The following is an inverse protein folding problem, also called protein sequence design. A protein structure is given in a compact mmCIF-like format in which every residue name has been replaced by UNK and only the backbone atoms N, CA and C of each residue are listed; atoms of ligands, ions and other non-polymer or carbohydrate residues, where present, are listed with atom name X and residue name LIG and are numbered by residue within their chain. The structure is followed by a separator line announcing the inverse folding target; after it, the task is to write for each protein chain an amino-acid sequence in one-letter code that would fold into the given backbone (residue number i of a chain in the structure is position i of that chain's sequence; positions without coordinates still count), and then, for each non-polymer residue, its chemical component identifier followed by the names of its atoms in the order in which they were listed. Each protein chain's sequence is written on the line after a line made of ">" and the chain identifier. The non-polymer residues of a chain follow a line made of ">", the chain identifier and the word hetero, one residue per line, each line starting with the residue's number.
data_IF_453457765482
#
_entry.id   IF_453457765482
#
_cell.length_a   1.000
_cell.length_b   1.000
_cell.length_c   1.000
_cell.angle_alpha   90.00
_cell.angle_beta   90.00
_cell.angle_gamma   90.00
#
_symmetry.space_group_name_H-M   'P 1'
#
loop_
_entity.id
_entity.type
_entity.pdbx_description
1 polymer ?
#
# COMPACT_ATOMS: atom_id res chain seq x y z
N UNK A 1 56.43 18.76 2.87
CA UNK A 1 57.83 19.44 2.22
C UNK A 1 58.34 20.15 3.52
N UNK A 2 59.95 20.43 3.08
CA UNK A 2 60.52 19.81 2.20
C UNK A 2 61.29 19.11 2.01
N UNK A 3 62.35 18.80 0.67
CA UNK A 3 62.98 17.68 0.21
C UNK A 3 64.23 17.73 0.28
N UNK A 4 64.61 16.44 0.07
CA UNK A 4 66.15 15.84 -0.20
C UNK A 4 66.02 14.51 -0.05
N UNK A 5 66.02 13.51 -1.81
CA UNK A 5 67.52 13.44 -2.95
C UNK A 5 68.61 13.07 -1.87
N UNK A 6 69.50 12.05 -2.15
CA UNK A 6 69.64 10.98 -3.16
C UNK A 6 70.12 9.59 -3.08
N UNK A 7 69.93 8.34 -4.36
CA UNK A 7 70.89 7.23 -4.33
C UNK A 7 71.70 7.11 -3.19
N UNK A 8 72.15 5.89 -3.18
CA UNK A 8 73.18 4.59 -4.02
C UNK A 8 72.69 2.93 -3.71
N UNK A 9 73.08 2.19 -4.83
CA UNK A 9 72.97 1.17 -5.28
C UNK A 9 73.95 -0.21 -4.54
N UNK A 10 73.58 -1.17 -4.64
CA UNK A 10 73.93 -2.53 -4.51
C UNK A 10 73.63 -3.95 -4.97
N UNK A 11 74.03 -3.56 -6.44
CA UNK A 11 74.76 -5.34 -6.91
C UNK A 11 73.75 -6.42 -5.87
N UNK A 12 74.26 -7.72 -6.67
CA UNK A 12 74.06 -8.33 -7.85
C UNK A 12 73.62 -10.11 -7.48
N UNK A 13 73.33 -10.91 -7.99
CA UNK A 13 73.87 -11.07 -9.57
C UNK A 13 73.03 -11.76 -10.78
N UNK A 14 73.21 -11.86 -12.24
CA UNK A 14 73.03 -12.72 -13.12
C UNK A 14 73.91 -12.80 -13.71
N UNK A 15 74.46 -14.58 -14.44
CA UNK A 15 74.28 -14.51 -15.60
C UNK A 15 72.73 -16.17 -16.37
N UNK A 16 72.29 -16.34 -16.88
CA UNK A 16 72.27 -15.63 -18.37
C UNK A 16 72.53 -16.21 -19.44
N UNK A 17 72.01 -17.48 -20.23
CA UNK A 17 72.17 -17.28 -21.10
C UNK A 17 71.30 -18.51 -21.76
N UNK A 18 70.35 -18.16 -22.22
CA UNK A 18 70.22 -18.72 -24.20
C UNK A 18 70.75 -19.44 -24.55
N UNK A 19 69.94 -20.10 -25.79
CA UNK A 19 68.74 -19.15 -27.02
C UNK A 19 67.47 -20.39 -27.56
N UNK A 20 66.82 -20.33 -27.87
CA UNK A 20 66.23 -20.18 -28.86
C UNK A 20 64.61 -20.03 -29.31
N UNK A 21 64.23 -19.31 -30.51
CA UNK A 21 63.09 -19.35 -30.64
C UNK A 21 62.80 -19.53 -32.25
N UNK A 22 62.23 -19.51 -33.04
CA UNK A 22 60.78 -19.23 -33.11
C UNK A 22 59.76 -20.97 -32.95
N UNK A 23 58.03 -20.89 -33.68
CA UNK A 23 57.58 -20.04 -34.84
C UNK A 23 56.02 -20.10 -34.00
N UNK A 24 55.22 -19.71 -34.59
CA UNK A 24 53.90 -19.47 -34.85
C UNK A 24 53.38 -18.77 -36.03
N UNK A 25 52.18 -18.97 -36.78
CA UNK A 25 50.91 -19.58 -36.46
C UNK A 25 50.18 -20.22 -37.43
N UNK A 26 48.97 -20.66 -37.50
CA UNK A 26 47.66 -20.32 -38.38
C UNK A 26 46.62 -20.60 -37.87
N UNK A 27 45.44 -19.96 -37.79
CA UNK A 27 43.82 -19.94 -38.18
C UNK A 27 43.56 -21.22 -37.36
N UNK A 28 41.86 -20.49 -36.62
CA UNK A 28 40.50 -20.04 -36.92
C UNK A 28 39.72 -21.32 -37.55
N UNK A 29 38.45 -22.03 -37.48
CA UNK A 29 37.23 -20.81 -36.52
C UNK A 29 37.35 -20.64 -35.52
N UNK A 30 36.50 -19.53 -34.91
CA UNK A 30 36.19 -19.81 -33.51
C UNK A 30 34.51 -19.66 -33.98
N UNK A 31 34.20 -20.50 -33.04
CA UNK A 31 32.14 -20.35 -32.94
C UNK A 31 31.53 -19.95 -31.46
N UNK A 32 31.67 -18.72 -31.81
CA UNK A 32 30.53 -17.94 -30.44
C UNK A 32 29.40 -18.44 -29.94
N UNK A 33 29.58 -19.66 -28.83
CA UNK A 33 28.14 -20.04 -28.18
C UNK A 33 27.77 -19.17 -27.61
N UNK A 34 26.86 -18.17 -27.91
CA UNK A 34 25.77 -17.52 -27.22
C UNK A 34 25.23 -18.37 -26.17
N UNK A 35 25.38 -17.96 -24.58
CA UNK A 35 24.18 -18.53 -23.81
C UNK A 35 23.17 -18.06 -23.94
N UNK A 36 22.53 -18.53 -25.15
CA UNK A 36 20.84 -18.28 -25.19
C UNK A 36 20.20 -18.62 -23.61
N UNK A 37 19.77 -17.90 -22.70
CA UNK A 37 19.12 -17.98 -21.65
C UNK A 37 17.83 -17.31 -21.86
N UNK A 38 17.29 -18.04 -22.82
CA UNK A 38 15.80 -18.13 -23.10
C UNK A 38 14.93 -18.59 -22.07
N UNK A 39 14.82 -17.89 -20.81
CA UNK A 39 13.72 -18.49 -19.76
C UNK A 39 12.42 -18.30 -20.04
N UNK A 40 12.02 -19.27 -20.88
CA UNK A 40 10.77 -19.43 -21.06
C UNK A 40 9.87 -19.17 -19.65
N UNK A 41 8.37 -18.28 -19.92
CA UNK A 41 7.93 -18.00 -18.90
C UNK A 41 7.40 -19.36 -17.92
N UNK A 42 7.81 -19.63 -16.94
CA UNK A 42 7.24 -20.62 -16.03
C UNK A 42 5.40 -20.43 -15.88
N UNK A 43 4.43 -20.76 -16.60
CA UNK A 43 3.65 -21.01 -16.49
C UNK A 43 3.44 -22.47 -15.48
N UNK A 44 3.74 -21.95 -14.35
CA UNK A 44 2.87 -22.82 -13.17
C UNK A 44 1.27 -22.81 -13.57
N UNK A 45 1.43 -24.44 -13.87
CA UNK A 45 -0.23 -24.92 -13.55
C UNK A 45 -0.49 -24.54 -12.27
N UNK A 46 -1.84 -23.67 -11.85
CA UNK A 46 -2.59 -23.74 -10.56
C UNK A 46 -3.23 -25.15 -10.22
N UNK A 47 -3.04 -25.40 -9.30
CA UNK A 47 -3.16 -26.48 -8.11
C UNK A 47 -5.08 -26.57 -7.75
N UNK A 48 -5.94 -27.93 -7.41
CA UNK A 48 -6.53 -27.48 -7.39
C UNK A 48 -6.97 -26.44 -6.12
N UNK A 49 -6.08 -26.31 -5.26
CA UNK A 49 -6.33 -26.03 -4.13
C UNK A 49 -6.48 -24.19 -4.32
N UNK A 50 -5.78 -23.84 -5.51
CA UNK A 50 -5.70 -22.21 -6.05
C UNK A 50 -7.27 -21.80 -5.74
N UNK A 51 -8.18 -22.41 -5.82
CA UNK A 51 -9.84 -22.09 -5.99
C UNK A 51 -10.21 -21.29 -4.32
N UNK A 52 -11.22 -20.22 -5.11
CA UNK A 52 -11.47 -19.56 -3.93
C UNK A 52 -12.22 -20.60 -2.80
N UNK A 53 -12.76 -21.41 -2.68
CA UNK A 53 -13.38 -22.22 -1.54
C UNK A 53 -12.14 -22.85 -0.93
N UNK A 54 -10.98 -23.06 -0.44
CA UNK A 54 -10.14 -23.18 -0.12
C UNK A 54 -9.03 -21.94 0.74
N UNK A 55 -9.75 -20.70 0.67
CA UNK A 55 -9.91 -19.45 1.18
C UNK A 55 -10.65 -19.45 2.23
N UNK A 56 -9.76 -19.35 3.31
CA UNK A 56 -10.43 -18.81 4.85
C UNK A 56 -10.72 -17.44 4.57
N UNK A 57 -12.35 -17.13 4.80
CA UNK A 57 -12.61 -15.74 4.60
C UNK A 57 -12.56 -14.56 5.95
N UNK A 58 -12.39 -15.72 7.09
CA UNK A 58 -11.91 -14.95 8.59
C UNK A 58 -10.35 -14.71 8.67
N UNK A 59 -9.54 -14.80 7.34
CA UNK A 59 -7.84 -15.15 7.42
C UNK A 59 -7.67 -13.49 7.89
N UNK A 60 -6.37 -13.66 8.34
CA UNK A 60 -5.94 -12.11 9.04
C UNK A 60 -5.27 -11.42 7.67
N UNK A 61 -6.31 -10.55 6.98
CA UNK A 61 -5.18 -9.76 5.67
C UNK A 61 -3.95 -9.43 6.17
N UNK A 62 -2.95 -8.95 5.14
CA UNK A 62 -1.91 -8.29 5.61
C UNK A 62 -2.38 -6.99 5.72
N UNK A 63 -0.99 -6.46 6.84
CA UNK A 63 -1.58 -5.01 6.88
C UNK A 63 -1.07 -3.65 6.35
N UNK A 64 -1.22 -2.68 6.13
CA UNK A 64 -0.87 -1.68 6.50
C UNK A 64 -1.30 -0.08 7.11
N UNK A 65 0.13 0.89 7.47
CA UNK A 65 -0.43 1.34 8.60
C UNK A 65 0.17 3.07 8.29
N UNK A 66 -0.92 3.91 8.96
CA UNK A 66 -0.27 5.55 8.76
C UNK A 66 0.61 5.77 9.77
N UNK A 67 1.81 6.09 9.09
CA UNK A 67 3.34 6.25 9.81
C UNK A 67 3.06 8.03 10.06
N UNK A 68 3.11 8.23 11.46
CA UNK A 68 3.32 10.29 11.73
C UNK A 68 4.77 10.62 11.48
N UNK A 69 5.79 9.86 10.95
CA UNK A 69 7.08 9.93 11.15
C UNK A 69 8.10 11.14 12.04
N UNK A 70 9.25 10.91 12.24
CA UNK A 70 9.86 12.16 12.89
C UNK A 70 10.24 13.32 12.21
N UNK A 71 10.36 12.83 10.79
CA UNK A 71 10.32 14.06 10.02
C UNK A 71 9.49 14.27 9.03
N UNK A 72 9.02 14.69 7.96
CA UNK A 72 8.11 14.79 7.21
C UNK A 72 8.20 13.99 6.15
N UNK A 73 9.90 13.49 5.90
CA UNK A 73 10.27 12.01 4.49
C UNK A 73 9.87 10.86 4.99
N UNK A 74 9.22 10.87 6.28
CA UNK A 74 9.18 9.54 6.97
C UNK A 74 8.16 9.40 7.28
N UNK A 75 7.23 10.39 7.03
CA UNK A 75 5.48 10.30 7.18
C UNK A 75 4.87 9.76 5.82
N UNK A 76 4.24 8.77 6.28
CA UNK A 76 3.12 8.06 5.16
C UNK A 76 2.29 6.84 5.51
N UNK A 77 2.44 5.94 4.31
CA UNK A 77 1.72 5.15 4.36
C UNK A 77 2.80 3.76 4.29
N UNK A 78 2.53 3.07 5.57
CA UNK A 78 3.96 2.02 5.34
C UNK A 78 3.38 0.40 5.56
N UNK A 79 4.14 -0.54 5.03
CA UNK A 79 3.84 -1.89 4.45
C UNK A 79 5.05 -2.65 4.79
N UNK A 80 5.54 -3.09 6.17
CA UNK A 80 6.46 -4.23 6.30
C UNK A 80 7.14 -5.35 5.34
N UNK A 81 8.05 -5.33 5.18
CA UNK A 81 8.34 -6.55 4.31
C UNK A 81 7.48 -7.75 4.23
N UNK A 82 7.55 -8.20 5.63
CA UNK A 82 6.51 -9.70 5.94
C UNK A 82 5.27 -9.43 5.47
N UNK A 83 4.49 -8.35 5.52
CA UNK A 83 3.23 -7.98 5.15
C UNK A 83 3.05 -8.04 4.06
N UNK A 84 4.54 -7.09 2.68
CA UNK A 84 4.38 -7.48 1.88
C UNK A 84 4.20 -8.82 1.02
N UNK A 85 5.52 -9.47 1.47
CA UNK A 85 5.54 -11.21 1.08
C UNK A 85 3.88 -11.27 1.27
N UNK A 86 3.41 -11.52 2.27
CA UNK A 86 2.29 -11.86 2.57
C UNK A 86 0.64 -11.56 1.86
N UNK A 87 1.27 -10.29 1.10
CA UNK A 87 0.08 -9.69 0.64
C UNK A 87 0.14 -10.22 -1.36
N UNK A 88 0.94 -11.01 -1.34
CA UNK A 88 1.86 -11.51 -2.86
C UNK A 88 2.54 -9.92 -3.92
N UNK A 89 3.15 -9.13 -3.31
CA UNK A 89 3.92 -8.31 -3.77
C UNK A 89 4.45 -8.51 -5.34
N UNK A 90 3.87 -7.93 -6.20
CA UNK A 90 4.12 -8.15 -7.68
C UNK A 90 5.86 -8.04 -8.44
N UNK A 91 6.13 -7.01 -8.18
CA UNK A 91 7.39 -5.91 -8.05
C UNK A 91 7.94 -6.16 -6.97
N UNK A 92 8.76 -7.04 -6.48
CA UNK A 92 9.16 -6.73 -4.69
C UNK A 92 10.93 -6.33 -5.26
N UNK A 93 10.78 -4.95 -4.89
CA UNK A 93 12.44 -4.56 -4.91
C UNK A 93 13.00 -4.20 -3.50
N UNK A 94 14.12 -4.77 -2.98
CA UNK A 94 14.62 -4.36 -1.17
C UNK A 94 15.27 -3.11 -1.60
N UNK A 95 15.67 -2.48 -3.06
CA UNK A 95 16.49 -1.15 -2.86
C UNK A 95 15.74 0.12 -2.65
N UNK A 96 13.74 -0.13 -2.62
CA UNK A 96 12.97 0.60 -2.46
C UNK A 96 12.82 0.82 -1.14
N UNK A 97 13.11 -0.35 0.10
CA UNK A 97 12.44 -0.75 1.39
C UNK A 97 13.23 0.21 2.22
N UNK A 98 12.82 1.28 3.08
CA UNK A 98 13.17 2.28 4.38
C UNK A 98 12.92 1.42 5.64
N UNK A 99 13.88 1.79 5.85
CA UNK A 99 14.19 1.13 7.58
C UNK A 99 13.15 2.25 8.66
N UNK A 100 12.08 1.84 9.09
CA UNK A 100 11.26 2.61 10.31
C UNK A 100 11.38 2.76 11.60
N UNK A 101 12.37 3.47 12.67
CA UNK A 101 12.06 3.34 13.59
C UNK A 101 10.58 3.57 14.71
N UNK A 102 10.47 2.69 15.18
CA UNK A 102 8.58 3.09 15.91
C UNK A 102 9.36 3.70 17.17
N UNK A 103 9.00 4.99 17.69
CA UNK A 103 9.44 5.88 18.51
C UNK A 103 9.02 5.30 19.95
N UNK A 104 7.99 4.45 19.84
CA UNK A 104 7.44 4.30 21.32
C UNK A 104 7.63 2.69 22.05
N UNK A 105 8.36 2.18 20.96
CA UNK A 105 9.08 0.89 21.08
C UNK A 105 10.32 0.62 20.76
N UNK A 106 11.32 1.65 20.24
CA UNK A 106 12.39 1.16 19.67
C UNK A 106 12.58 -0.08 18.85
N UNK A 107 11.46 -0.32 18.19
CA UNK A 107 11.80 -1.30 16.93
C UNK A 107 12.16 -0.66 15.64
N UNK A 108 12.85 -1.34 14.59
CA UNK A 108 13.45 -1.06 13.64
C UNK A 108 11.96 -1.83 12.66
N UNK A 109 11.29 -1.85 11.92
CA UNK A 109 10.95 -2.81 10.90
C UNK A 109 11.39 -2.07 9.31
N UNK A 110 11.56 -3.07 8.75
CA UNK A 110 11.75 -2.80 6.90
C UNK A 110 10.56 -2.68 6.10
N UNK A 111 10.55 -1.67 4.93
CA UNK A 111 9.10 -1.84 4.37
C UNK A 111 8.83 -0.95 3.68
N UNK A 112 8.13 -0.93 2.74
CA UNK A 112 7.74 0.35 1.81
C UNK A 112 6.89 1.11 2.27
N UNK A 113 7.55 2.95 2.15
CA UNK A 113 6.72 3.53 2.38
C UNK A 113 6.54 4.87 1.05
N UNK A 114 5.09 4.95 1.35
CA UNK A 114 4.39 5.65 0.26
C UNK A 114 3.73 6.71 0.92
N UNK A 115 4.46 8.15 0.46
CA UNK A 115 3.96 9.44 0.94
C UNK A 115 2.67 10.19 -0.49
N UNK A 116 2.90 9.49 -0.82
CA UNK A 116 1.26 9.79 -2.17
C UNK A 116 0.88 8.48 -2.44
N UNK A 117 0.36 7.85 -2.08
CA UNK A 117 -0.54 6.56 -2.43
C UNK A 117 -1.47 6.66 -3.25
N UNK A 118 -1.62 5.81 -4.09
CA UNK A 118 -2.64 5.43 -5.06
C UNK A 118 -3.20 4.34 -4.65
N UNK A 119 -4.45 4.02 -4.26
CA UNK A 119 -5.59 3.13 -4.44
C UNK A 119 -6.75 2.85 -4.44
N UNK A 120 -7.53 1.72 -4.75
CA UNK A 120 -8.71 1.33 -4.40
C UNK A 120 -8.91 1.61 -2.56
N UNK A 121 -10.80 2.02 -2.61
CA UNK A 121 -10.83 1.79 -1.27
C UNK A 121 -12.44 0.92 -0.90
N UNK A 122 -12.21 -0.04 -0.15
CA UNK A 122 -13.34 -0.38 0.53
C UNK A 122 -13.38 -0.57 1.72
N UNK A 123 -14.55 0.21 2.37
CA UNK A 123 -14.84 0.54 3.78
C UNK A 123 -15.09 -0.24 4.17
N UNK A 124 -14.69 -1.25 5.20
CA UNK A 124 -15.47 -2.23 5.56
C UNK A 124 -16.48 -2.37 7.05
N UNK A 125 -16.22 -1.13 7.60
CA UNK A 125 -17.11 -0.55 8.83
C UNK A 125 -17.77 1.17 8.98
N UNK A 126 -18.45 1.37 9.54
CA UNK A 126 -18.73 2.54 9.54
C UNK A 126 -17.33 3.21 10.89
N UNK A 127 -17.64 4.83 11.00
CA UNK A 127 -16.65 5.37 11.73
C UNK A 127 -16.98 4.64 13.74
N UNK A 128 -16.16 4.24 14.05
CA UNK A 128 -16.42 3.41 15.20
C UNK A 128 -15.54 4.28 16.57
N UNK A 129 -16.16 4.10 17.63
CA UNK A 129 -15.27 4.76 18.63
C UNK A 129 -14.77 3.30 19.23
N UNK A 130 -13.30 3.75 19.73
CA UNK A 130 -12.57 2.33 20.48
C UNK A 130 -12.22 3.27 22.30
N UNK A 131 -12.03 2.43 22.83
CA UNK A 131 -11.42 2.78 23.72
C UNK A 131 -9.90 2.90 23.81
N UNK A 132 -9.44 3.97 24.39
CA UNK A 132 -7.88 3.86 24.03
C UNK A 132 -7.26 3.13 25.11
N UNK A 133 -7.35 3.51 26.59
CA UNK A 133 -6.45 3.19 27.51
C UNK A 133 -6.79 1.33 28.05
N UNK A 134 -8.05 1.06 27.90
CA UNK A 134 -8.39 -0.40 27.84
C UNK A 134 -7.48 -1.12 26.66
N UNK A 135 -7.89 -0.45 25.17
CA UNK A 135 -7.04 -0.96 24.18
C UNK A 135 -5.61 -0.76 24.36
N UNK A 136 -4.83 -0.43 25.01
CA UNK A 136 -3.25 0.22 25.26
C UNK A 136 -3.26 -1.65 26.47
N UNK A 137 -4.28 -1.62 27.79
CA UNK A 137 -4.16 -2.39 28.31
C UNK A 137 -4.32 -4.10 28.03
N UNK A 138 -5.70 -4.49 27.33
CA UNK A 138 -5.67 -5.24 26.71
C UNK A 138 -4.46 -6.05 25.46
N UNK A 139 -4.18 -4.98 25.05
CA UNK A 139 -2.84 -5.05 23.76
C UNK A 139 -4.19 -5.47 22.55
N UNK A 140 -5.38 -5.60 22.67
CA UNK A 140 -6.51 -5.17 21.43
C UNK A 140 -7.04 -4.10 21.19
N UNK A 141 -8.53 -4.20 20.28
CA UNK A 141 -8.40 -2.84 20.46
C UNK A 141 -10.24 -2.99 20.75
N UNK A 142 -10.62 -2.31 21.78
CA UNK A 142 -12.20 -2.58 22.50
C UNK A 142 -12.92 -1.46 21.77
N UNK A 143 -13.87 -2.13 20.94
CA UNK A 143 -14.99 -1.20 20.30
C UNK A 143 -16.01 -0.82 21.09
N UNK A 144 -16.82 0.46 21.39
CA UNK A 144 -17.30 0.63 22.10
C UNK A 144 -19.38 0.82 21.69
N UNK A 145 -18.69 1.26 19.79
CA UNK A 145 -19.96 1.15 18.96
C UNK A 145 -19.79 2.47 17.79
N UNK A 146 -20.61 2.29 17.41
CA UNK A 146 -20.65 2.92 16.37
C UNK A 146 -20.11 4.97 17.01
N UNK A 147 -18.98 5.36 16.10
CA UNK A 147 -18.60 6.94 17.21
C UNK A 147 -19.58 7.80 16.29
N UNK A 148 -19.70 8.36 17.51
CA UNK A 148 -21.17 9.73 17.78
C UNK A 148 -20.57 11.29 18.00
N UNK A 149 -21.17 12.47 18.14
CA UNK A 149 -20.92 13.40 18.31
C UNK A 149 -20.52 13.68 20.00
N UNK A 150 -20.90 12.94 21.01
CA UNK A 150 -20.99 12.83 22.45
C UNK A 150 -19.21 12.09 22.91
N UNK A 151 -19.48 11.05 22.30
CA UNK A 151 -18.03 10.24 22.31
C UNK A 151 -17.04 11.24 22.12
N UNK A 152 -17.08 12.33 21.31
CA UNK A 152 -16.35 13.14 20.95
C UNK A 152 -15.73 13.94 22.23
N UNK A 153 -16.45 14.52 23.36
CA UNK A 153 -16.11 14.92 24.49
C UNK A 153 -15.36 14.01 25.28
N UNK A 154 -15.16 12.94 25.38
CA UNK A 154 -14.13 11.75 26.10
C UNK A 154 -12.80 11.85 25.69
N UNK A 155 -11.88 11.84 26.29
CA UNK A 155 -10.62 12.37 25.94
C UNK A 155 -10.07 11.00 25.57
N UNK A 156 -10.58 9.46 26.06
CA UNK A 156 -10.11 8.40 26.27
C UNK A 156 -10.28 7.73 24.92
N UNK A 157 -12.01 8.04 24.78
CA UNK A 157 -12.91 7.73 23.68
C UNK A 157 -12.45 8.07 22.05
N UNK A 158 -11.90 7.43 21.25
CA UNK A 158 -11.11 7.73 20.12
C UNK A 158 -11.88 7.05 18.74
N UNK A 159 -11.99 7.57 17.70
CA UNK A 159 -12.63 6.81 16.21
C UNK A 159 -11.67 6.18 15.51
N UNK A 160 -12.00 5.14 15.29
CA UNK A 160 -10.88 4.58 14.19
C UNK A 160 -11.74 4.19 12.47
N UNK A 161 -11.66 3.56 12.22
CA UNK A 161 -12.55 2.89 10.40
C UNK A 161 -11.70 1.64 10.00
N UNK A 162 -12.23 0.51 9.87
CA UNK A 162 -11.46 -0.18 9.10
C UNK A 162 -11.91 -0.63 7.14
N UNK A 163 -10.63 -0.54 6.66
CA UNK A 163 -10.99 -0.56 5.04
C UNK A 163 -9.85 -1.46 4.65
N UNK A 164 -10.87 -2.52 3.61
CA UNK A 164 -9.61 -3.05 2.88
C UNK A 164 -9.79 -2.21 1.63
N UNK A 165 -7.85 -2.74 0.99
CA UNK A 165 -7.33 -1.40 0.07
C UNK A 165 -6.65 -2.28 -0.93
N UNK A 166 -6.45 -1.83 -1.89
CA UNK A 166 -5.51 -2.59 -3.02
C UNK A 166 -4.57 -1.10 -3.65
N UNK A 167 -3.50 -1.74 -3.07
CA UNK A 167 -2.42 -0.21 -3.53
C UNK A 167 -2.15 -0.26 -5.10
N UNK A 168 -2.14 1.04 -6.12
CA UNK A 168 -1.87 0.59 -7.39
C UNK A 168 -0.44 1.42 -7.89
N UNK A 169 -0.14 0.79 -8.86
CA UNK A 169 0.87 1.68 -9.99
C UNK A 169 0.36 3.01 -10.89
N UNK A 170 1.18 3.88 -10.83
CA UNK A 170 0.62 5.17 -12.03
C UNK A 170 -0.33 4.44 -13.25
N UNK A 171 -0.07 3.16 -13.41
CA UNK A 171 -0.90 2.62 -14.87
C UNK A 171 -2.09 2.31 -14.36
N UNK A 172 -2.58 2.11 -12.68
CA UNK A 172 -3.68 1.65 -12.78
C UNK A 172 -3.51 -0.19 -12.22
N UNK A 173 -2.73 -0.75 -12.13
CA UNK A 173 -2.15 -1.72 -11.89
C UNK A 173 -2.12 -2.38 -10.30
N UNK A 174 -2.18 -3.33 -10.09
CA UNK A 174 -2.53 -3.79 -8.41
C UNK A 174 -0.46 -3.87 -8.11
N UNK A 175 -0.12 -3.46 -6.77
CA UNK A 175 1.07 -3.84 -6.73
C UNK A 175 1.40 -5.17 -5.96
N UNK A 176 0.17 -5.47 -5.51
CA UNK A 176 0.14 -6.76 -4.87
C UNK A 176 -1.13 -7.67 -5.21
N UNK A 177 -1.11 -8.59 -4.67
CA UNK A 177 -2.49 -9.97 -4.85
C UNK A 177 -3.46 -9.75 -3.85
N UNK A 178 -3.20 -10.07 -2.48
CA UNK A 178 -4.49 -9.88 -1.55
C UNK A 178 -4.18 -8.29 -1.32
N UNK A 179 -5.52 -8.04 -0.71
CA UNK A 179 -5.98 -6.74 -0.12
C UNK A 179 -5.14 -6.73 1.09
N UNK A 180 -4.63 -5.24 1.58
CA UNK A 180 -3.83 -4.86 2.40
C UNK A 180 -5.48 -4.49 3.80
N UNK A 181 -5.54 -5.02 4.33
CA UNK A 181 -6.12 -4.44 6.01
C UNK A 181 -5.88 -3.42 6.43
N UNK A 182 -6.49 -1.48 6.28
CA UNK A 182 -6.14 -1.01 6.77
C UNK A 182 -6.99 -0.26 8.04
N UNK A 183 -6.52 0.11 9.16
CA UNK A 183 -7.01 0.76 10.26
C UNK A 183 -6.67 1.96 10.76
N UNK A 184 -7.57 2.94 10.06
CA UNK A 184 -7.55 4.32 10.11
C UNK A 184 -7.94 4.73 11.46
N UNK A 185 -6.48 5.39 12.78
CA UNK A 185 -7.71 6.23 13.46
C UNK A 185 -7.35 7.57 13.97
N UNK A 186 -7.70 8.21 14.79
CA UNK A 186 -7.45 9.43 15.45
C UNK A 186 -7.68 10.80 13.94
N UNK A 187 -6.78 11.70 14.22
CA UNK A 187 -6.95 13.01 13.03
C UNK A 187 -6.76 12.40 11.91
N UNK A 188 -5.79 10.94 11.58
CA UNK A 188 -5.40 10.22 10.14
C UNK A 188 -6.66 9.77 9.81
N UNK A 189 -7.62 8.87 10.55
CA UNK A 189 -8.77 8.29 9.95
C UNK A 189 -10.07 9.78 9.55
N UNK A 190 -9.96 10.82 10.27
CA UNK A 190 -10.89 11.85 10.02
C UNK A 190 -10.10 12.53 8.53
N UNK A 191 -9.27 12.84 8.83
CA UNK A 191 -8.36 13.50 7.17
C UNK A 191 -8.64 12.53 6.16
N UNK A 192 -8.26 11.01 6.12
CA UNK A 192 -8.57 10.03 5.55
C UNK A 192 -10.24 10.30 4.85
N UNK A 193 -10.88 9.75 5.63
CA UNK A 193 -12.80 9.73 5.51
C UNK A 193 -13.24 11.29 4.83
N UNK A 194 -12.37 12.63 5.41
CA UNK A 194 -12.88 13.44 5.04
C UNK A 194 -13.34 13.86 3.12
N UNK A 195 -11.02 13.25 3.13
CA UNK A 195 -11.01 13.43 1.42
C UNK A 195 -11.41 12.36 0.61
N UNK A 196 -11.79 11.16 0.94
CA UNK A 196 -12.11 9.88 0.67
C UNK A 196 -13.84 10.48 0.32
N UNK A 197 -14.84 11.09 1.06
CA UNK A 197 -16.02 11.30 0.94
C UNK A 197 -15.64 12.36 0.18
N UNK A 198 -15.46 13.39 -0.25
CA UNK A 198 -15.12 14.43 -1.24
C UNK A 198 -14.92 13.84 -2.51
N UNK A 199 -13.30 13.19 -2.67
CA UNK A 199 -13.35 12.31 -3.72
C UNK A 199 -14.61 11.37 -4.20
N UNK A 200 -15.40 10.57 -3.54
CA UNK A 200 -16.94 10.14 -3.99
C UNK A 200 -17.68 10.94 -4.33
N UNK A 201 -17.90 12.11 -4.15
CA UNK A 201 -19.06 13.24 -4.56
C UNK A 201 -18.34 13.25 -5.79
N UNK A 202 -16.76 13.87 -5.93
CA UNK A 202 -16.33 14.18 -7.67
C UNK A 202 -16.57 13.43 -8.82
N UNK A 203 -16.51 12.08 -7.79
CA UNK A 203 -16.30 10.88 -8.96
C UNK A 203 -17.72 10.92 -9.35
N UNK A 204 -18.62 11.23 -8.19
CA UNK A 204 -20.56 10.46 -8.56
C UNK A 204 -20.75 11.88 -9.39
N UNK A 205 -20.31 13.14 -9.64
CA UNK A 205 -20.56 14.39 -10.41
C UNK A 205 -20.62 14.04 -11.97
N UNK A 206 -19.18 13.80 -11.82
CA UNK A 206 -18.77 13.65 -13.06
C UNK A 206 -19.09 12.28 -13.40
N UNK A 207 -19.13 10.94 -13.33
CA UNK A 207 -20.76 9.48 -13.65
C UNK A 207 -21.62 10.46 -13.96
N UNK A 208 -22.15 11.36 -13.10
CA UNK A 208 -23.73 11.76 -13.33
C UNK A 208 -23.72 12.56 -14.59
N UNK A 209 -22.77 13.48 -14.86
CA UNK A 209 -22.84 14.22 -15.83
C UNK A 209 -22.65 13.64 -17.13
N UNK A 210 -21.63 13.19 -17.12
CA UNK A 210 -21.07 12.40 -18.36
C UNK A 210 -22.26 11.54 -18.95
N UNK A 211 -23.07 10.63 -18.10
CA UNK A 211 -23.85 9.71 -18.28
C UNK A 211 -25.71 10.55 -18.31
N UNK A 212 -25.46 12.05 -18.43
CA UNK A 212 -26.96 12.62 -18.12
C UNK A 212 -27.88 11.93 -17.38
N UNK A 213 -27.23 11.39 -16.01
CA UNK A 213 -28.55 11.15 -15.19
C UNK A 213 -28.21 11.78 -14.24
N UNK A 214 -29.25 11.64 -12.90
CA UNK A 214 -29.27 12.77 -11.53
C UNK A 214 -27.97 11.90 -11.16
N UNK A 215 -27.54 12.80 -9.90
CA UNK A 215 -26.52 12.47 -9.02
C UNK A 215 -26.62 11.80 -8.13
N UNK A 216 -27.97 10.94 -7.80
CA UNK A 216 -27.89 9.82 -6.94
C UNK A 216 -26.17 9.50 -6.39
N UNK A 217 -26.44 9.18 -4.77
CA UNK A 217 -25.17 8.03 -4.39
C UNK A 217 -25.36 7.34 -4.52
N UNK A 218 -23.85 6.68 -4.87
CA UNK A 218 -23.27 4.85 -5.10
C UNK A 218 -23.55 4.39 -3.66
N UNK A 219 -23.00 3.08 -4.35
CA UNK A 219 -23.15 2.28 -2.69
C UNK A 219 -21.35 1.89 -3.37
N UNK A 220 -21.14 1.04 -1.84
CA UNK A 220 -19.02 0.94 -1.94
C UNK A 220 -18.85 -0.06 -3.15
N UNK A 221 -19.92 -0.90 -3.64
CA UNK A 221 -19.32 -1.45 -4.82
C UNK A 221 -18.74 -0.62 -5.98
N UNK A 222 -19.66 0.64 -6.19
CA UNK A 222 -18.92 1.31 -7.01
C UNK A 222 -17.70 2.26 -6.51
N UNK A 223 -17.82 2.64 -5.45
CA UNK A 223 -16.37 3.54 -5.22
C UNK A 223 -15.12 2.66 -4.86
N UNK A 224 -15.29 1.71 -4.66
CA UNK A 224 -13.91 0.39 -4.64
C UNK A 224 -13.21 0.61 -5.85
N UNK A 225 -14.61 0.65 -6.93
CA UNK A 225 -14.19 0.57 -8.35
C UNK A 225 -13.15 1.97 -8.63
N UNK A 226 -13.15 3.12 -7.80
CA UNK A 226 -12.59 4.20 -8.06
C UNK A 226 -11.43 4.40 -7.63
N UNK A 227 -10.00 5.07 -8.06
CA UNK A 227 -8.74 4.69 -7.81
C UNK A 227 -8.88 6.61 -6.78
N UNK A 228 -8.62 6.17 -5.54
CA UNK A 228 -8.02 7.25 -4.87
C UNK A 228 -6.60 7.37 -4.94
N UNK A 229 -6.10 8.90 -5.23
CA UNK A 229 -4.85 9.33 -5.17
C UNK A 229 -4.38 10.65 -4.23
N UNK A 230 -3.94 10.23 -3.83
CA UNK A 230 -3.34 11.06 -2.49
C UNK A 230 -2.05 11.68 -1.90
N UNK A 231 -2.12 12.73 -1.14
CA UNK A 231 -1.22 13.47 -0.99
C UNK A 231 -0.97 13.19 1.05
N UNK A 232 0.46 13.01 1.58
CA UNK A 232 0.00 13.03 3.18
C UNK A 232 1.18 14.26 3.74
N UNK A 233 0.86 14.58 4.97
CA UNK A 233 1.48 15.74 5.48
C UNK A 233 1.38 15.16 7.06
N UNK A 234 2.96 15.37 7.65
CA UNK A 234 3.29 15.45 9.07
C UNK A 234 2.90 16.66 9.63
N UNK A 235 1.63 16.78 10.03
CA UNK A 235 0.82 17.87 10.99
C UNK A 235 0.49 17.51 12.68
N UNK A 236 0.78 18.40 13.29
CA UNK A 236 -0.35 18.51 14.65
C UNK A 236 -1.67 18.80 15.18
N UNK A 237 -1.72 17.52 14.90
CA UNK A 237 -3.54 17.48 14.90
C UNK A 237 -4.02 17.37 16.82
N UNK A 238 -5.27 17.24 16.91
CA UNK A 238 -6.29 17.36 18.16
C UNK A 238 -6.50 18.19 18.64
N UNK A 239 -7.93 18.09 19.15
CA UNK A 239 -8.64 19.18 19.82
C UNK A 239 -7.79 19.57 21.26
N UNK A 240 -7.93 19.01 22.40
CA UNK A 240 -7.66 18.76 23.69
C UNK A 240 -5.91 18.99 23.59
N UNK A 241 -5.53 17.98 22.90
CA UNK A 241 -3.63 17.84 23.32
C UNK A 241 -3.45 17.49 21.67
N UNK A 242 -2.31 18.40 21.15
CA UNK A 242 -2.03 18.18 19.70
C UNK A 242 -0.75 17.26 19.59
N UNK A 243 -0.88 16.52 19.11
CA UNK A 243 0.10 15.32 18.64
C UNK A 243 0.57 15.26 17.17
N UNK A 244 1.90 15.06 16.65
CA UNK A 244 2.32 14.95 15.27
C UNK A 244 1.51 13.75 14.93
N UNK A 245 0.53 13.79 13.48
CA UNK A 245 -0.01 12.84 12.79
C UNK A 245 0.19 12.96 11.33
N UNK A 246 0.05 11.67 10.89
CA UNK A 246 -0.28 11.69 9.31
C UNK A 246 -1.12 11.63 8.45
N UNK A 247 -1.96 13.21 8.48
CA UNK A 247 -3.11 13.56 7.96
C UNK A 247 -3.00 13.25 6.14
N UNK A 248 -3.58 13.20 5.59
CA UNK A 248 -4.00 13.43 4.24
C UNK A 248 -4.34 14.89 4.15
N UNK A 249 -3.58 15.12 3.02
CA UNK A 249 -3.15 16.80 2.86
C UNK A 249 -4.12 17.22 1.72
N UNK A 250 -3.84 16.33 0.73
CA UNK A 250 -4.74 16.47 -0.75
C UNK A 250 -5.18 15.12 -1.31
N UNK A 251 -5.98 14.97 -2.52
CA UNK A 251 -6.28 14.18 -3.28
C UNK A 251 -6.54 15.31 -4.52
N UNK A 252 -6.25 13.74 -5.24
CA UNK A 252 -6.58 14.11 -7.37
C UNK A 252 -7.88 14.24 -7.36
N UNK A 253 -8.51 15.12 -7.27
CA UNK A 253 -9.88 15.87 -8.01
C UNK A 253 -10.25 15.20 -9.35
N UNK A 254 -10.82 13.96 -9.86
CA UNK A 254 -11.94 13.73 -10.68
C UNK A 254 -12.47 15.04 -11.46
N UNK A 255 -12.30 15.27 -12.89
CA UNK A 255 -13.36 16.37 -13.70
C UNK A 255 -13.34 15.51 -15.02
N UNK A 256 -14.54 16.15 -15.47
CA UNK A 256 -15.32 15.56 -17.35
C UNK A 256 -14.29 15.43 -17.95
N UNK A 257 -12.81 15.74 -17.64
CA UNK A 257 -11.93 15.38 -19.00
C UNK A 257 -10.79 13.91 -18.41
N UNK A 258 -10.90 13.68 -16.99
CA UNK A 258 -10.11 12.71 -16.73
C UNK A 258 -10.71 11.84 -15.81
N UNK A 259 -11.97 12.09 -15.59
CA UNK A 259 -12.42 11.40 -14.73
C UNK A 259 -12.00 9.44 -14.68
N UNK A 260 -12.69 9.21 -15.64
CA UNK A 260 -12.30 7.88 -16.37
C UNK A 260 -11.26 7.06 -16.09
N UNK A 261 -10.04 7.78 -15.81
CA UNK A 261 -8.99 7.58 -15.66
C UNK A 261 -8.78 7.05 -13.68
N UNK A 262 -9.43 7.34 -12.97
CA UNK A 262 -9.86 7.08 -12.11
C UNK A 262 -11.24 5.93 -11.45
N UNK A 263 -11.60 5.53 -12.26
CA UNK A 263 -12.67 4.63 -12.45
C UNK A 263 -12.53 3.31 -13.37
N UNK A 264 -12.11 2.18 -12.54
CA UNK A 264 -11.80 1.31 -13.56
C UNK A 264 -12.83 0.04 -13.40
N UNK A 265 -14.07 0.60 -13.25
CA UNK A 265 -15.22 -0.71 -13.20
C UNK A 265 -15.87 -0.42 -14.58
N UNK A 266 -15.32 -0.30 -15.38
CA UNK A 266 -14.86 -0.58 -17.10
C UNK A 266 -14.51 -1.63 -17.89
N UNK A 267 -13.47 -1.96 -17.08
CA UNK A 267 -12.62 -3.26 -17.46
C UNK A 267 -13.33 -4.45 -16.71
N UNK A 268 -14.21 -5.19 -17.52
CA UNK A 268 -14.78 -6.55 -16.55
C UNK A 268 -13.89 -7.31 -15.85
N UNK A 269 -12.89 -7.75 -16.23
CA UNK A 269 -11.99 -8.81 -15.78
C UNK A 269 -11.18 -7.41 -13.99
N UNK A 270 -10.62 -6.48 -14.67
CA UNK A 270 -10.30 -5.67 -13.28
C UNK A 270 -11.68 -5.63 -12.40
N UNK A 271 -12.68 -5.13 -12.69
CA UNK A 271 -13.78 -5.66 -11.97
C UNK A 271 -14.44 -6.20 -11.27
N UNK A 272 -14.21 -7.68 -12.26
CA UNK A 272 -14.46 -8.86 -11.17
C UNK A 272 -13.53 -9.36 -10.38
N UNK A 273 -12.33 -9.09 -10.47
CA UNK A 273 -11.45 -8.97 -9.56
C UNK A 273 -11.16 -8.07 -8.14
N UNK A 274 -11.25 -7.32 -8.74
CA UNK A 274 -11.97 -5.97 -7.54
C UNK A 274 -13.00 -6.22 -6.59
N UNK A 275 -13.99 -6.89 -7.09
CA UNK A 275 -15.34 -7.24 -6.31
C UNK A 275 -15.01 -8.37 -5.67
N UNK A 276 -14.16 -9.75 -6.18
CA UNK A 276 -14.01 -10.92 -5.26
C UNK A 276 -12.65 -10.30 -4.05
N UNK A 277 -11.80 -9.55 -4.89
CA UNK A 277 -10.87 -9.59 -3.62
C UNK A 277 -11.65 -7.92 -2.35
N UNK A 278 -12.18 -7.36 -2.97
CA UNK A 278 -12.26 -6.21 -1.40
C UNK A 278 -13.92 -6.55 -0.67
N UNK A 279 -14.62 -7.17 -1.48
CA UNK A 279 -15.98 -8.08 -1.26
C UNK A 279 -16.83 -6.56 -0.51
N UNK A 280 -17.08 -5.67 -1.54
CA UNK A 280 -17.67 -4.21 -1.22
C UNK A 280 -18.68 -4.59 -0.59
N UNK A 281 -19.82 -5.88 -0.62
CA UNK A 281 -20.93 -6.63 -0.13
C UNK A 281 -20.99 -7.28 1.13
N UNK A 282 -19.89 -7.57 2.18
CA UNK A 282 -19.54 -7.62 3.07
C UNK A 282 -18.96 -7.16 4.35
N UNK A 283 -19.90 -5.73 4.72
CA UNK A 283 -18.65 -5.02 5.82
C UNK A 283 -18.56 -6.31 7.13
N UNK A 284 -17.50 -6.02 8.04
CA UNK A 284 -17.10 -6.50 9.05
C UNK A 284 -18.29 -6.34 10.28
N UNK A 285 -18.19 -6.95 11.02
CA UNK A 285 -19.24 -7.05 12.03
C UNK A 285 -19.07 -6.30 13.03
N UNK A 286 -19.80 -4.96 13.62
CA UNK A 286 -19.32 -3.95 14.82
C UNK A 286 -20.41 -4.99 16.08
N UNK A 287 -19.64 -5.41 17.23
CA UNK A 287 -19.85 -5.14 18.31
C UNK A 287 -21.02 -4.28 18.66
N UNK A 288 -22.33 -4.45 19.22
CA UNK A 288 -23.47 -3.57 19.64
C UNK A 288 -23.85 -2.69 18.60
N UNK A 289 -23.32 -3.20 17.23
CA UNK A 289 -24.52 -2.31 16.02
C UNK A 289 -25.86 -2.84 15.91
N UNK A 290 -26.78 -2.31 15.76
CA UNK A 290 -27.96 -3.06 15.54
C UNK A 290 -28.24 -3.70 14.01
N UNK A 291 -28.85 -4.52 13.28
CA UNK A 291 -28.64 -5.06 12.31
C UNK A 291 -29.65 -3.92 11.40
N UNK A 292 -29.92 -3.38 11.03
CA UNK A 292 -30.69 -2.41 9.80
C UNK A 292 -31.25 -3.91 9.33
N UNK A 293 -32.85 -4.12 9.55
CA UNK A 293 -33.20 -5.13 8.77
C UNK A 293 -33.07 -4.76 7.57
N UNK A 294 -32.57 -5.74 6.20
CA UNK A 294 -32.78 -5.86 4.66
C UNK A 294 -33.74 -5.23 4.66
N UNK A 295 -34.23 -4.50 3.86
CA UNK A 295 -35.60 -4.31 2.94
C UNK A 295 -35.74 -4.77 2.47
N UNK A 296 -37.35 -5.21 2.84
CA UNK A 296 -37.84 -6.62 2.31
C UNK A 296 -37.34 -6.16 0.29
N UNK A 297 -37.23 -7.63 -0.26
CA UNK A 297 -37.48 -7.82 -1.33
C UNK A 297 -38.54 -7.16 -2.08
N UNK A 298 -38.88 -6.16 -3.23
CA UNK A 298 -40.53 -5.67 -3.41
C UNK A 298 -41.28 -7.02 -4.05
N UNK A 299 -41.71 -7.41 -3.94
CA UNK A 299 -42.70 -8.60 -4.84
C UNK A 299 -43.33 -7.90 -6.06
N UNK A 300 -43.57 -8.19 -6.98
CA UNK A 300 -43.80 -7.59 -8.14
C UNK A 300 -44.68 -6.27 -8.41
#
# INVERSE_FOLDING_TARGET
>A
MPRKTTVEVAHSDLPTTVEVMPEEPTTDDTVPVEPQTHLEPIVTERDEFCSSEYLDPFAKLPRIQALRGTTPDTCGYFIGAEQMARAGWLNYDESQLTEYTFEMTGAIEKGLLIANPRMLVCPKTPVLGFDHEQSEESKSTVIVGQYTSEMSSDPNIRNLQFYNVILLDENNKPLHQIPLSYKAKGANQASFAQHWQQFCHEITACHAIANRIPAKPKNTLFYSLAVFCFTTERTLAGSLKKGAACKVASHEAPNLQNWKQYFLGYDQTTKAYIHEALEPQQPLMVPGAVDVPALPAGES
#
